data_IF_051996279581
#
_entry.id   IF_051996279581
#
_cell.length_a   1.000
_cell.length_b   1.000
_cell.length_c   1.000
_cell.angle_alpha   90.00
_cell.angle_beta   90.00
_cell.angle_gamma   90.00
#
_symmetry.space_group_name_H-M   'P 1'
#
loop_
_entity.id
_entity.type
_entity.pdbx_description
1 polymer ?
#
# COMPACT_ATOMS: atom_id res chain seq x y z
N UNK A 1 31.49 -11.83 40.07
CA UNK A 1 31.61 -10.94 40.34
C UNK A 1 30.74 -10.24 39.38
N UNK A 2 29.54 -9.97 39.57
CA UNK A 2 28.46 -9.27 38.57
C UNK A 2 28.89 -8.06 37.64
N UNK A 3 29.41 -7.49 37.37
CA UNK A 3 29.76 -6.08 36.61
C UNK A 3 27.95 -5.96 35.89
N UNK A 4 27.02 -5.45 36.54
CA UNK A 4 25.81 -4.51 36.13
C UNK A 4 26.11 -3.69 34.81
N UNK A 5 26.31 -4.25 33.74
CA UNK A 5 25.93 -2.81 32.43
C UNK A 5 24.93 -2.61 32.18
N UNK A 6 24.63 -1.32 31.91
CA UNK A 6 23.61 0.07 31.51
C UNK A 6 22.85 -0.32 30.97
N UNK A 7 21.45 0.06 31.59
CA UNK A 7 20.14 -0.12 30.43
C UNK A 7 20.67 1.17 29.87
N UNK A 8 20.98 0.94 28.43
CA UNK A 8 20.99 2.90 27.59
C UNK A 8 19.59 3.24 27.51
N UNK A 9 19.33 4.14 28.05
CA UNK A 9 18.58 5.13 27.81
C UNK A 9 18.03 5.36 26.27
N UNK A 10 17.54 4.86 25.14
CA UNK A 10 17.37 5.09 23.99
C UNK A 10 17.32 6.53 24.06
N UNK A 11 18.06 7.45 23.62
CA UNK A 11 17.98 8.81 22.84
C UNK A 11 17.58 8.32 21.27
N UNK A 12 16.55 9.28 20.95
CA UNK A 12 15.71 8.74 19.39
C UNK A 12 17.00 9.13 18.31
N UNK A 13 18.34 8.19 18.07
CA UNK A 13 19.40 8.52 16.86
C UNK A 13 18.11 8.38 15.62
N UNK A 14 17.96 10.06 15.54
CA UNK A 14 17.62 9.71 14.12
C UNK A 14 18.56 10.08 13.36
N UNK A 15 18.66 9.74 12.11
CA UNK A 15 19.87 9.31 11.08
C UNK A 15 19.95 10.81 10.66
N UNK A 16 21.21 11.06 10.21
CA UNK A 16 21.29 12.73 10.07
C UNK A 16 21.35 12.59 8.16
N UNK A 17 21.54 11.60 7.52
CA UNK A 17 21.68 11.17 6.37
C UNK A 17 21.00 10.16 5.82
N UNK A 18 20.23 10.38 4.70
CA UNK A 18 19.26 8.87 3.79
C UNK A 18 19.88 9.48 2.70
N UNK A 19 19.03 8.10 1.69
CA UNK A 19 19.06 8.15 0.11
C UNK A 19 17.84 8.76 -0.22
N UNK A 20 16.82 8.38 0.79
CA UNK A 20 15.42 8.56 0.31
C UNK A 20 14.96 8.54 1.88
N UNK A 21 14.18 9.60 1.75
CA UNK A 21 13.43 10.65 2.72
C UNK A 21 11.98 10.33 2.61
N UNK A 22 10.83 9.30 3.32
CA UNK A 22 9.62 9.12 2.95
C UNK A 22 9.00 9.67 4.34
N UNK A 23 7.95 10.64 4.09
CA UNK A 23 7.17 11.30 4.72
C UNK A 23 5.69 10.85 4.93
N UNK A 24 5.40 10.47 6.10
CA UNK A 24 4.51 9.64 6.54
C UNK A 24 4.09 8.32 6.35
N UNK A 25 3.75 7.06 7.18
CA UNK A 25 3.97 6.17 7.63
C UNK A 25 2.74 5.59 6.94
N UNK A 26 1.54 6.00 6.03
CA UNK A 26 0.12 5.48 5.92
C UNK A 26 0.92 4.20 4.76
N UNK A 27 -0.47 4.00 4.45
CA UNK A 27 -0.61 2.77 3.25
C UNK A 27 -0.01 3.02 1.82
N UNK A 28 0.57 4.33 1.67
CA UNK A 28 0.98 4.87 0.55
C UNK A 28 2.86 5.24 0.60
N UNK A 29 2.79 5.71 1.75
CA UNK A 29 4.30 5.84 2.15
C UNK A 29 4.87 4.77 2.52
N UNK A 30 4.35 3.80 3.27
CA UNK A 30 4.79 2.83 3.49
C UNK A 30 5.05 1.40 2.31
N UNK A 31 4.00 1.73 1.36
CA UNK A 31 4.07 0.93 -0.15
C UNK A 31 5.12 1.13 -0.55
N UNK A 32 5.92 2.59 -0.66
CA UNK A 32 6.77 3.42 -1.44
C UNK A 32 7.84 3.11 -0.63
N UNK A 33 7.99 2.72 0.56
CA UNK A 33 9.45 2.26 1.66
C UNK A 33 9.71 0.86 1.14
N UNK A 34 8.39 0.34 1.03
CA UNK A 34 8.85 -1.62 0.82
C UNK A 34 9.13 -1.62 -0.49
N UNK A 35 8.37 -1.02 -1.93
CA UNK A 35 9.00 -1.15 -2.93
C UNK A 35 10.46 -0.85 -3.56
N UNK A 36 11.03 -0.10 -2.79
CA UNK A 36 12.53 0.91 -2.89
C UNK A 36 13.28 0.10 -2.40
N UNK A 37 13.10 -1.01 -1.41
CA UNK A 37 13.67 -2.16 -1.15
C UNK A 37 13.83 -3.13 -2.00
N UNK A 38 12.49 -3.49 -2.11
CA UNK A 38 12.26 -4.70 -2.48
C UNK A 38 12.80 -4.68 -4.00
N UNK A 39 12.56 -3.64 -4.83
CA UNK A 39 12.69 -4.06 -6.35
C UNK A 39 13.99 -2.95 -6.76
N UNK A 40 14.35 -2.12 -6.15
CA UNK A 40 15.27 -0.92 -6.46
C UNK A 40 16.59 -1.42 -6.39
N UNK A 41 17.29 -0.87 -4.78
CA UNK A 41 18.29 -1.76 -4.51
C UNK A 41 18.14 -1.80 -3.12
N UNK A 42 19.01 -3.26 -2.42
CA UNK A 42 19.24 -3.46 -0.70
C UNK A 42 20.22 -2.22 -0.72
N UNK A 43 21.39 -1.60 -1.39
CA UNK A 43 22.39 -0.72 -0.82
C UNK A 43 21.80 0.61 -0.53
N UNK A 44 20.26 1.07 -0.78
CA UNK A 44 19.28 2.29 -0.38
C UNK A 44 19.36 2.24 0.85
N UNK A 45 19.68 3.45 1.35
CA UNK A 45 19.28 3.93 3.10
C UNK A 45 18.24 4.69 2.77
N UNK A 46 16.76 3.91 2.84
CA UNK A 46 15.49 4.82 3.19
C UNK A 46 15.03 4.85 4.38
N UNK A 47 14.99 6.01 4.92
CA UNK A 47 14.61 6.11 5.84
C UNK A 47 12.45 6.92 6.14
N UNK A 48 12.09 6.45 6.84
CA UNK A 48 10.53 6.61 7.14
C UNK A 48 10.05 7.27 8.15
N UNK A 49 9.48 8.64 8.15
CA UNK A 49 9.35 9.08 9.45
C UNK A 49 7.64 9.43 9.38
N UNK A 50 7.30 8.92 10.12
CA UNK A 50 5.73 9.13 10.29
C UNK A 50 5.15 10.12 11.93
N UNK A 51 4.28 10.57 12.06
CA UNK A 51 4.15 11.75 13.30
C UNK A 51 3.57 10.73 14.67
N UNK A 52 2.81 9.93 14.29
CA UNK A 52 1.96 9.27 14.91
C UNK A 52 1.83 7.92 14.30
N UNK A 53 3.03 6.80 15.19
CA UNK A 53 2.79 5.44 15.08
C UNK A 53 1.61 4.42 15.56
N UNK A 54 0.94 5.34 15.96
CA UNK A 54 -0.60 5.15 16.48
C UNK A 54 -1.59 4.55 15.19
N UNK A 55 -1.23 5.58 14.19
CA UNK A 55 -1.94 5.60 12.86
C UNK A 55 -3.44 5.94 13.39
N UNK A 56 -3.79 6.66 14.57
CA UNK A 56 -5.33 7.17 15.33
C UNK A 56 -5.99 7.98 13.72
N UNK A 57 -5.85 8.68 13.45
CA UNK A 57 -5.53 9.64 12.93
C UNK A 57 -5.37 9.82 11.18
N UNK A 58 -4.98 8.40 10.50
CA UNK A 58 -4.52 7.88 9.50
C UNK A 58 -5.45 7.55 8.67
N UNK A 59 -5.33 8.58 7.14
CA UNK A 59 -6.57 7.79 6.31
C UNK A 59 -6.46 6.42 6.21
N UNK A 60 -5.66 5.42 6.15
CA UNK A 60 -5.24 4.37 5.84
C UNK A 60 -6.32 3.29 7.21
N UNK A 61 -6.43 3.41 8.46
CA UNK A 61 -6.90 2.80 9.33
C UNK A 61 -8.15 3.71 9.32
N UNK A 62 -8.41 5.04 9.01
CA UNK A 62 -10.00 5.02 9.10
C UNK A 62 -10.44 4.88 7.59
N UNK A 63 -9.96 4.33 6.43
CA UNK A 63 -10.87 3.78 5.33
C UNK A 63 -11.87 2.65 5.63
N UNK A 64 -12.62 2.49 5.39
CA UNK A 64 -13.49 1.14 5.30
C UNK A 64 -12.95 0.13 4.74
N UNK A 65 -11.86 0.02 3.74
CA UNK A 65 -10.84 -0.56 3.45
C UNK A 65 -11.79 -1.29 1.82
N UNK A 66 -10.77 -1.31 0.67
CA UNK A 66 -11.96 -2.22 -0.02
C UNK A 66 -10.33 -1.94 -1.84
N UNK A 67 -9.98 -2.69 -2.65
CA UNK A 67 -9.93 -3.49 -3.22
C UNK A 67 -10.33 -2.87 -4.47
N UNK A 68 -10.86 -1.63 -5.16
CA UNK A 68 -11.57 -1.48 -6.35
C UNK A 68 -10.75 -1.58 -7.90
N UNK A 69 -11.15 -2.43 -8.65
CA UNK A 69 -10.86 -2.21 -9.86
C UNK A 69 -10.92 -1.80 -10.84
N UNK A 70 -12.96 -1.34 -10.59
CA UNK A 70 -13.25 -0.91 -11.99
C UNK A 70 -13.35 0.54 -12.45
N UNK A 71 -12.69 0.80 -13.34
CA UNK A 71 -12.09 2.28 -13.82
C UNK A 71 -12.05 2.58 -15.00
N UNK A 72 -12.47 3.72 -15.48
CA UNK A 72 -12.52 4.25 -16.89
C UNK A 72 -11.07 4.98 -17.14
N UNK A 73 -10.08 5.14 -16.60
CA UNK A 73 -8.89 5.39 -16.82
C UNK A 73 -7.98 4.02 -16.98
N UNK A 74 -7.41 4.41 -18.11
CA UNK A 74 -5.99 2.76 -17.88
C UNK A 74 -5.03 2.93 -16.83
N UNK A 75 -4.57 4.36 -16.58
CA UNK A 75 -3.37 3.86 -14.83
C UNK A 75 -4.27 3.46 -14.05
N UNK A 76 -5.30 3.62 -13.30
CA UNK A 76 -6.35 3.67 -12.43
C UNK A 76 -6.57 2.01 -12.83
N UNK A 77 -7.13 1.23 -13.92
CA UNK A 77 -7.39 0.05 -13.87
C UNK A 77 -5.89 -0.45 -14.08
N UNK A 78 -4.73 -0.46 -14.48
CA UNK A 78 -2.97 -0.84 -14.33
C UNK A 78 -2.58 -1.44 -12.94
N UNK A 79 -2.76 0.24 -12.29
CA UNK A 79 -2.52 0.32 -10.72
C UNK A 79 -3.28 -0.30 -9.94
N UNK A 80 -4.87 -0.65 -10.08
CA UNK A 80 -5.74 -1.77 -9.89
C UNK A 80 -5.33 -3.29 -9.73
N UNK A 81 -4.89 -3.68 -10.92
CA UNK A 81 -4.53 -4.83 -11.15
C UNK A 81 -3.15 -5.43 -10.58
N UNK A 82 -2.27 -4.02 -10.51
CA UNK A 82 -1.15 -4.29 -9.93
C UNK A 82 -1.36 -4.81 -8.04
N UNK A 83 -1.88 -3.69 -7.60
CA UNK A 83 -2.57 -3.86 -6.01
C UNK A 83 -3.38 -5.53 -5.92
N UNK A 84 -3.96 -6.04 -6.89
CA UNK A 84 -4.55 -7.36 -6.92
C UNK A 84 -3.74 -8.13 -6.67
N UNK A 85 -3.00 -8.51 -7.38
CA UNK A 85 -1.87 -8.98 -7.50
C UNK A 85 -0.58 -9.40 -6.18
N UNK A 86 -0.46 -8.19 -6.22
CA UNK A 86 0.13 -7.92 -4.27
C UNK A 86 -0.70 -8.70 -3.32
N UNK A 87 -1.39 -8.28 -3.51
CA UNK A 87 -2.65 -8.84 -2.25
C UNK A 87 -2.93 -10.10 -2.49
N UNK A 88 -2.58 -10.89 -3.50
CA UNK A 88 -2.87 -12.47 -4.19
C UNK A 88 -2.15 -13.16 -3.38
N UNK A 89 -0.47 -12.17 -3.85
CA UNK A 89 1.00 -12.92 -3.76
C UNK A 89 1.38 -12.57 -2.21
N UNK A 90 0.49 -12.04 -1.05
CA UNK A 90 1.01 -11.30 0.04
C UNK A 90 1.99 -12.22 0.93
N UNK A 91 1.85 -13.09 0.94
CA UNK A 91 2.63 -14.06 1.72
C UNK A 91 3.68 -14.03 0.88
N UNK A 92 3.90 -13.89 -0.10
CA UNK A 92 5.74 -14.03 -0.87
C UNK A 92 6.51 -13.13 -0.50
N UNK A 93 5.96 -11.59 -0.24
CA UNK A 93 5.99 -10.81 -0.20
C UNK A 93 6.38 -10.11 1.43
N UNK A 94 5.40 -10.61 2.35
CA UNK A 94 5.52 -10.25 3.88
C UNK A 94 5.11 -11.49 4.90
N UNK A 95 5.24 -12.56 4.21
CA UNK A 95 5.04 -13.52 5.20
C UNK A 95 3.72 -14.03 5.29
N UNK A 96 3.82 -14.75 7.01
CA UNK A 96 2.61 -15.00 7.24
C UNK A 96 1.70 -14.35 8.11
N UNK A 97 1.19 -12.66 7.55
CA UNK A 97 0.40 -11.81 7.41
C UNK A 97 -0.88 -12.27 7.01
N UNK A 98 -1.90 -11.87 8.48
CA UNK A 98 -3.62 -11.98 8.42
C UNK A 98 -3.64 -10.66 7.57
N UNK A 99 -4.48 -10.39 5.94
CA UNK A 99 -5.09 -9.28 5.72
C UNK A 99 -6.61 -9.26 5.91
N UNK A 100 -7.09 -9.95 6.40
CA UNK A 100 -8.30 -10.57 6.39
C UNK A 100 -9.16 -10.03 5.01
N UNK A 101 -8.42 -9.83 3.59
CA UNK A 101 -9.38 -9.56 2.58
C UNK A 101 -10.06 -10.68 2.25
N UNK A 102 -11.41 -10.38 2.12
CA UNK A 102 -12.04 -11.09 1.06
C UNK A 102 -12.48 -10.17 -0.14
N UNK A 103 -12.56 -11.55 -1.42
CA UNK A 103 -12.73 -11.26 -2.60
C UNK A 103 -13.71 -11.21 -3.07
N UNK A 104 -14.77 -10.82 -2.58
CA UNK A 104 -16.04 -10.70 -2.90
C UNK A 104 -16.89 -9.83 -4.29
N UNK A 105 -15.52 -9.18 -4.80
CA UNK A 105 -15.98 -8.14 -5.89
C UNK A 105 -17.20 -7.06 -5.20
N UNK A 106 -17.48 -6.18 -6.53
CA UNK A 106 -17.98 -5.23 -6.55
C UNK A 106 -19.19 -5.17 -8.35
N UNK A 107 -20.61 -4.76 -7.59
CA UNK A 107 -21.21 -4.75 -8.51
C UNK A 107 -21.74 -3.14 -8.86
N UNK A 108 -21.64 -2.64 -9.73
CA UNK A 108 -21.91 -1.40 -10.16
C UNK A 108 -23.43 -1.18 -10.93
N UNK A 109 -24.09 -0.36 -10.63
CA UNK A 109 -25.42 -0.52 -11.21
C UNK A 109 -25.85 0.96 -11.97
N UNK A 110 -26.13 1.53 -13.13
CA UNK A 110 -26.36 2.45 -13.71
C UNK A 110 -28.31 2.87 -13.93
N UNK A 111 -28.19 3.84 -13.51
CA UNK A 111 -29.73 4.26 -14.23
C UNK A 111 -29.52 4.48 -15.66
N UNK A 112 -30.41 4.65 -17.09
CA UNK A 112 -30.39 4.56 -18.27
C UNK A 112 -28.94 5.77 -18.83
N UNK A 113 -29.11 6.93 -17.81
CA UNK A 113 -28.16 7.81 -18.63
C UNK A 113 -26.74 7.55 -17.86
N UNK A 114 -26.56 6.52 -17.42
CA UNK A 114 -25.26 5.63 -17.37
C UNK A 114 -24.91 4.13 -17.93
N UNK A 115 -25.62 3.38 -18.48
CA UNK A 115 -25.56 2.25 -19.22
C UNK A 115 -24.65 2.70 -20.20
N UNK A 116 -24.80 3.61 -21.08
CA UNK A 116 -24.05 3.48 -21.92
C UNK A 116 -22.13 3.79 -21.51
N UNK A 117 -21.89 4.25 -20.86
CA UNK A 117 -20.99 4.20 -19.73
C UNK A 117 -20.36 3.28 -18.88
N UNK A 118 -20.79 2.71 -18.52
CA UNK A 118 -21.32 1.06 -18.03
C UNK A 118 -20.68 -0.36 -18.83
N UNK A 119 -21.18 0.19 -20.30
CA UNK A 119 -20.95 -0.73 -21.10
C UNK A 119 -20.09 -0.54 -21.56
N UNK A 120 -19.13 0.67 -22.29
CA UNK A 120 -17.97 0.72 -22.25
C UNK A 120 -16.74 1.05 -21.56
N UNK A 121 -16.80 1.24 -20.45
CA UNK A 121 -15.68 0.90 -19.32
C UNK A 121 -15.37 -0.71 -19.22
N UNK A 122 -16.07 -1.39 -19.03
CA UNK A 122 -15.79 -3.07 -19.28
C UNK A 122 -15.19 -3.34 -20.37
N UNK A 123 -15.46 -3.39 -21.39
CA UNK A 123 -14.21 -3.41 -22.99
C UNK A 123 -12.64 -2.82 -22.47
N UNK A 124 -12.61 -1.46 -21.90
CA UNK A 124 -11.04 -1.16 -21.64
C UNK A 124 -10.58 -1.76 -20.53
N UNK A 125 -11.25 -2.48 -19.57
CA UNK A 125 -10.70 -3.23 -18.21
C UNK A 125 -10.19 -4.52 -19.43
N UNK A 126 -10.98 -5.03 -20.10
CA UNK A 126 -10.74 -6.61 -20.51
C UNK A 126 -9.86 -6.46 -21.62
N UNK A 127 -9.39 -5.27 -22.19
CA UNK A 127 -8.45 -5.21 -23.07
C UNK A 127 -7.06 -4.53 -22.47
N UNK A 128 -6.92 -4.72 -20.74
CA UNK A 128 -5.74 -4.49 -20.22
C UNK A 128 -5.94 -5.50 -19.27
N UNK A 129 -6.51 -6.83 -19.39
CA UNK A 129 -6.48 -8.02 -18.66
C UNK A 129 -6.96 -7.86 -17.24
N UNK A 130 -8.43 -7.07 -17.06
CA UNK A 130 -8.86 -7.02 -16.03
C UNK A 130 -10.02 -7.68 -16.55
#
# INVERSE_FOLDING_TARGET
MCTKGKRSSSEDVFQSHCDVLVIGGGGVGSSVAFWLKEEVLDSLNVVLVERNITYLRASTVLSVGGLWQQFSLPENIQMSLFGAEFIRGIKDYLGDVELHFTPHGYLTLASEKGAETLERNPRLQYELGA
#
